data_IF_689625610464
#
_entry.id   IF_689625610464
#
_cell.length_a   1.000
_cell.length_b   1.000
_cell.length_c   1.000
_cell.angle_alpha   90.00
_cell.angle_beta   90.00
_cell.angle_gamma   90.00
#
_symmetry.space_group_name_H-M   'P 1'
#
loop_
_entity.id
_entity.type
_entity.pdbx_description
1 polymer ?
#
# COMPACT_ATOMS: atom_id res chain seq x y z
N UNK A 1 9.54 41.69 -20.57
CA UNK A 1 8.19 41.06 -20.01
C UNK A 1 8.47 40.91 -18.45
N UNK A 2 7.35 41.54 -17.40
CA UNK A 2 7.64 41.25 -16.32
C UNK A 2 7.35 39.80 -15.78
N UNK A 3 8.12 39.03 -15.28
CA UNK A 3 7.69 37.86 -14.57
C UNK A 3 6.47 37.52 -13.89
N UNK A 4 6.19 36.11 -14.19
CA UNK A 4 5.03 35.83 -14.08
C UNK A 4 4.53 35.55 -12.38
N UNK A 5 3.61 36.35 -11.87
CA UNK A 5 3.60 35.64 -10.34
C UNK A 5 3.42 34.16 -10.06
N UNK A 6 3.78 33.72 -8.76
CA UNK A 6 3.52 32.60 -8.76
C UNK A 6 2.17 31.77 -8.86
N UNK A 7 0.80 32.26 -8.48
CA UNK A 7 -0.31 32.04 -8.75
C UNK A 7 -0.36 31.52 -10.25
N UNK A 8 0.18 32.86 -11.82
CA UNK A 8 0.58 32.36 -13.12
C UNK A 8 1.29 31.23 -13.22
N UNK A 9 2.30 31.01 -12.25
CA UNK A 9 3.50 30.12 -12.97
C UNK A 9 2.64 28.59 -12.17
N UNK A 10 1.60 28.83 -10.97
CA UNK A 10 1.19 27.49 -11.04
C UNK A 10 -0.54 26.92 -12.32
N UNK A 11 -0.74 28.01 -12.27
CA UNK A 11 -1.83 28.02 -13.33
C UNK A 11 -1.38 27.78 -14.30
N UNK A 12 -0.69 28.15 -15.33
CA UNK A 12 0.64 27.30 -16.21
C UNK A 12 1.39 26.01 -16.13
N UNK A 13 1.33 25.90 -14.81
CA UNK A 13 1.92 24.19 -14.89
C UNK A 13 0.46 23.04 -14.76
N UNK A 14 -0.68 23.46 -14.01
CA UNK A 14 -1.64 23.08 -14.07
C UNK A 14 -2.19 22.30 -15.59
N UNK A 15 -2.49 23.86 -16.98
CA UNK A 15 -2.62 23.57 -17.89
C UNK A 15 -1.95 22.61 -18.30
N UNK A 16 -0.35 22.51 -18.56
CA UNK A 16 0.29 21.94 -19.19
C UNK A 16 0.55 20.45 -18.54
N UNK A 17 -0.13 20.54 -17.02
CA UNK A 17 0.07 18.92 -16.69
C UNK A 17 -1.51 18.25 -17.66
N UNK A 18 -2.21 19.02 -18.07
CA UNK A 18 -3.48 18.44 -18.51
C UNK A 18 -3.64 18.45 -19.75
N UNK A 19 -2.77 18.90 -20.31
CA UNK A 19 -2.24 19.28 -21.38
C UNK A 19 -1.56 17.31 -21.78
N UNK A 20 -0.80 17.39 -20.92
CA UNK A 20 0.55 15.88 -21.12
C UNK A 20 -0.66 14.92 -20.67
N UNK A 21 -1.56 14.83 -19.53
CA UNK A 21 -2.48 13.78 -19.16
C UNK A 21 -3.34 13.70 -20.40
N UNK A 22 -3.76 14.23 -20.90
CA UNK A 22 -4.68 14.67 -22.28
C UNK A 22 -4.20 13.94 -23.88
N UNK A 23 -2.39 14.12 -23.69
CA UNK A 23 -2.29 13.64 -25.07
C UNK A 23 -1.95 11.82 -24.16
N UNK A 24 -1.11 11.67 -23.75
CA UNK A 24 -0.88 10.44 -23.10
C UNK A 24 -2.41 9.29 -22.91
N UNK A 25 -3.41 9.86 -22.78
CA UNK A 25 -4.77 8.96 -22.16
C UNK A 25 -5.00 8.52 -24.03
N UNK A 26 -4.92 9.81 -24.94
CA UNK A 26 -5.61 9.34 -25.86
C UNK A 26 -4.49 8.28 -26.74
N UNK A 27 -3.09 8.44 -26.90
CA UNK A 27 -2.42 7.68 -27.14
C UNK A 27 -2.78 6.28 -26.66
N UNK A 28 -2.71 5.98 -25.51
CA UNK A 28 -3.78 5.12 -24.55
C UNK A 28 -4.96 4.30 -25.49
N UNK A 29 -6.23 5.22 -25.76
CA UNK A 29 -7.13 5.30 -26.36
C UNK A 29 -7.30 4.88 -28.32
N UNK A 30 -6.14 5.29 -28.88
CA UNK A 30 -5.43 4.75 -30.15
C UNK A 30 -5.42 3.72 -30.36
N UNK A 31 -4.70 2.97 -29.16
CA UNK A 31 -4.13 2.02 -29.30
C UNK A 31 -2.65 1.88 -29.26
N UNK A 32 -2.01 2.61 -29.30
CA UNK A 32 -0.54 2.71 -28.88
C UNK A 32 -0.52 2.10 -27.57
N UNK A 33 0.80 1.75 -27.07
CA UNK A 33 1.37 1.18 -25.77
C UNK A 33 1.52 2.19 -24.51
N UNK A 34 1.19 1.46 -23.45
CA UNK A 34 1.74 2.83 -22.56
C UNK A 34 3.09 3.19 -22.62
N UNK A 35 3.70 3.87 -22.04
CA UNK A 35 5.02 5.08 -21.58
C UNK A 35 6.08 3.55 -21.54
N UNK A 36 5.65 3.08 -20.27
CA UNK A 36 6.68 1.83 -20.30
C UNK A 36 6.31 0.71 -21.48
N UNK A 37 5.95 0.53 -22.56
CA UNK A 37 5.45 0.05 -23.70
C UNK A 37 4.88 -1.46 -23.50
N UNK A 38 3.85 -1.20 -22.23
CA UNK A 38 3.26 -2.17 -21.90
C UNK A 38 1.91 -1.89 -22.87
N UNK A 39 1.17 -3.36 -23.12
CA UNK A 39 -0.47 -3.23 -23.62
C UNK A 39 -1.37 -2.82 -22.42
N UNK A 40 -2.95 -2.31 -22.85
CA UNK A 40 -3.70 -2.25 -21.75
C UNK A 40 -4.16 -3.42 -21.16
N UNK A 41 -3.46 -5.21 -20.85
CA UNK A 41 -3.44 -6.04 -20.44
C UNK A 41 -2.79 -6.44 -19.28
N UNK A 42 -1.59 -6.24 -20.17
CA UNK A 42 -0.24 -6.92 -19.55
C UNK A 42 0.29 -5.77 -17.93
N UNK A 43 -0.06 -7.14 -17.00
CA UNK A 43 0.11 -6.21 -15.27
C UNK A 43 1.80 -6.33 -15.52
N UNK A 44 2.50 -5.14 -14.58
CA UNK A 44 4.05 -4.69 -14.75
C UNK A 44 4.88 -6.65 -14.02
N UNK A 45 5.55 -6.95 -14.36
CA UNK A 45 6.23 -8.16 -13.37
C UNK A 45 6.28 -8.04 -11.89
N UNK A 46 5.62 -9.29 -11.39
CA UNK A 46 5.74 -9.65 -10.11
C UNK A 46 6.61 -10.79 -9.75
N UNK A 47 7.30 -10.12 -8.66
CA UNK A 47 8.34 -10.62 -7.99
C UNK A 47 7.79 -11.16 -5.92
N UNK A 48 7.97 -12.56 -5.72
CA UNK A 48 7.33 -12.44 -4.38
C UNK A 48 8.61 -13.57 -4.03
N UNK A 49 8.88 -13.33 -2.60
CA UNK A 49 9.91 -13.57 -1.64
C UNK A 49 8.73 -13.87 -0.31
N UNK A 50 8.96 -15.06 0.06
CA UNK A 50 8.16 -15.20 1.99
C UNK A 50 9.29 -15.27 2.81
N UNK A 51 9.56 -15.12 3.91
CA UNK A 51 10.39 -15.75 4.64
C UNK A 51 11.46 -14.85 5.01
N UNK A 52 11.78 -13.44 4.42
CA UNK A 52 12.34 -12.90 4.36
C UNK A 52 13.30 -12.78 5.17
N UNK A 53 12.91 -12.12 6.38
CA UNK A 53 13.10 -11.91 8.13
C UNK A 53 13.14 -13.06 8.60
N UNK A 54 14.14 -13.53 9.10
CA UNK A 54 14.06 -15.22 10.09
C UNK A 54 13.58 -14.70 11.50
N UNK A 55 13.48 -13.54 12.25
CA UNK A 55 12.82 -13.53 13.57
C UNK A 55 11.78 -12.91 13.67
N UNK A 56 11.31 -12.91 12.36
CA UNK A 56 9.77 -12.46 12.59
C UNK A 56 8.49 -13.77 12.54
N UNK A 57 7.43 -13.69 13.06
CA UNK A 57 6.60 -14.85 12.91
C UNK A 57 6.16 -14.97 11.32
N UNK A 58 5.78 -14.06 10.29
CA UNK A 58 5.87 -13.58 8.92
C UNK A 58 6.17 -13.11 8.41
N UNK A 59 6.98 -12.85 7.24
CA UNK A 59 7.28 -11.84 6.42
C UNK A 59 7.23 -11.75 4.73
N UNK A 60 6.87 -10.80 4.27
CA UNK A 60 6.80 -10.94 2.40
C UNK A 60 7.72 -10.09 1.89
N UNK A 61 8.17 -10.18 0.57
CA UNK A 61 8.91 -8.86 0.12
C UNK A 61 7.89 -9.09 -1.14
N UNK A 62 7.40 -8.37 -1.65
CA UNK A 62 6.36 -7.87 -2.80
C UNK A 62 6.82 -7.07 -3.34
N UNK A 63 7.06 -7.44 -5.00
CA UNK A 63 7.44 -6.45 -5.94
C UNK A 63 6.41 -6.46 -7.02
N UNK A 64 6.26 -5.52 -7.89
CA UNK A 64 5.74 -5.07 -9.13
C UNK A 64 6.08 -3.99 -9.87
N UNK A 65 6.97 -4.62 -10.77
CA UNK A 65 8.05 -3.74 -11.31
C UNK A 65 8.89 -3.09 -10.51
N UNK A 66 8.75 -1.79 -10.59
CA UNK A 66 9.28 -0.94 -9.98
C UNK A 66 8.91 -0.82 -8.17
N UNK A 67 7.48 -0.86 -8.07
CA UNK A 67 6.88 -0.84 -6.59
C UNK A 67 6.96 -2.13 -5.96
N UNK A 68 7.58 -2.06 -4.70
CA UNK A 68 8.01 -2.89 -3.55
C UNK A 68 7.74 -2.56 -2.59
N UNK A 69 7.25 -3.34 -1.39
CA UNK A 69 6.74 -3.33 0.30
C UNK A 69 7.36 -4.39 0.52
N UNK A 70 8.24 -4.39 1.91
CA UNK A 70 8.69 -5.16 2.62
C UNK A 70 7.32 -5.21 3.69
N UNK A 71 6.70 -6.60 4.24
CA UNK A 71 5.46 -6.92 4.47
C UNK A 71 5.94 -7.60 6.22
N UNK A 72 5.61 -7.51 6.98
CA UNK A 72 5.81 -7.98 8.31
C UNK A 72 4.82 -8.49 8.80
N UNK A 73 4.63 -9.31 9.38
CA UNK A 73 3.44 -9.92 10.20
C UNK A 73 3.84 -10.56 11.96
N UNK A 74 3.25 -9.76 12.75
CA UNK A 74 3.78 -10.40 13.87
C UNK A 74 2.24 -10.45 14.82
N UNK A 75 3.05 -11.66 15.90
CA UNK A 75 1.81 -11.95 16.55
C UNK A 75 1.72 -11.92 17.83
N UNK A 76 0.91 -11.45 18.74
CA UNK A 76 0.92 -11.31 19.36
C UNK A 76 -0.51 -12.06 20.61
N UNK A 77 -0.57 -11.61 22.06
CA UNK A 77 -1.99 -11.59 22.93
C UNK A 77 -2.78 -10.89 23.08
N UNK A 78 -3.72 -10.99 23.82
CA UNK A 78 -4.77 -10.26 23.48
C UNK A 78 -4.59 -9.00 24.61
N UNK A 79 -3.30 -8.69 25.36
CA UNK A 79 -2.56 -7.68 25.56
C UNK A 79 -2.25 -6.79 24.52
N UNK A 80 -2.05 -7.49 23.65
CA UNK A 80 -1.32 -6.62 22.73
C UNK A 80 -2.28 -5.87 22.06
N UNK A 81 -3.54 -6.44 22.00
CA UNK A 81 -4.43 -5.62 21.31
C UNK A 81 -4.88 -4.04 21.19
N UNK A 82 -5.39 -3.00 20.50
CA UNK A 82 -5.27 -1.67 20.58
C UNK A 82 -6.17 -1.60 20.88
N UNK A 83 -6.33 -0.70 21.98
CA UNK A 83 -7.13 0.21 22.45
C UNK A 83 -7.99 1.39 22.22
N UNK A 84 -9.13 1.13 21.72
CA UNK A 84 -9.27 2.41 21.00
C UNK A 84 -10.49 3.07 22.21
N UNK A 85 -10.27 4.20 22.59
CA UNK A 85 -11.05 5.00 23.16
C UNK A 85 -11.90 6.22 22.39
N UNK A 86 -12.86 5.75 22.02
CA UNK A 86 -13.83 6.80 21.44
C UNK A 86 -14.85 7.21 21.83
N UNK A 87 -15.60 8.22 21.73
CA UNK A 87 -16.80 8.83 22.30
C UNK A 87 -18.20 8.07 22.57
N UNK A 88 -18.24 6.77 21.54
CA UNK A 88 -18.77 5.56 21.81
C UNK A 88 -18.51 4.45 22.79
N UNK A 89 -17.50 4.92 23.49
CA UNK A 89 -17.24 3.72 24.46
C UNK A 89 -15.59 3.13 23.88
N UNK A 90 -14.83 2.45 24.88
CA UNK A 90 -13.76 1.86 24.56
C UNK A 90 -14.22 0.38 23.81
N UNK A 91 -12.79 -0.15 22.70
CA UNK A 91 -13.15 -1.03 21.64
C UNK A 91 -12.00 -1.42 21.72
N UNK A 92 -11.45 -2.79 21.25
CA UNK A 92 -10.34 -3.34 21.22
C UNK A 92 -10.29 -3.99 19.78
N UNK A 93 -9.14 -3.52 19.41
CA UNK A 93 -9.19 -4.06 17.94
C UNK A 93 -7.67 -5.25 17.88
N UNK A 94 -8.38 -6.08 17.08
CA UNK A 94 -6.81 -7.17 17.17
C UNK A 94 -6.08 -7.41 16.21
N UNK A 95 -6.92 -6.84 15.15
CA UNK A 95 -5.89 -6.35 13.98
C UNK A 95 -5.48 -5.30 13.85
N UNK A 96 -4.04 -4.54 13.51
CA UNK A 96 -3.38 -3.80 12.99
C UNK A 96 -3.07 -3.95 11.98
N UNK A 97 -2.65 -2.84 10.98
CA UNK A 97 -2.25 -2.59 9.77
C UNK A 97 -1.68 -0.98 9.78
N UNK A 98 -0.36 -0.99 9.49
CA UNK A 98 0.65 0.29 9.49
C UNK A 98 1.47 0.19 8.72
N UNK A 99 0.75 1.31 7.92
CA UNK A 99 1.47 1.53 6.04
C UNK A 99 2.17 2.52 6.09
N UNK A 100 3.84 2.37 6.07
CA UNK A 100 4.89 3.27 5.74
C UNK A 100 5.06 3.61 4.45
N UNK A 101 5.41 4.83 4.25
CA UNK A 101 5.78 5.63 3.17
C UNK A 101 6.93 6.48 3.25
N UNK A 102 7.65 6.03 2.93
CA UNK A 102 9.24 7.44 3.33
C UNK A 102 9.46 7.71 2.00
N UNK A 103 9.79 9.27 2.31
CA UNK A 103 10.42 9.95 1.51
C UNK A 103 11.05 9.40 -0.10
N UNK A 104 12.11 8.39 0.37
CA UNK A 104 12.95 8.20 -0.33
C UNK A 104 12.60 6.84 -1.15
N UNK A 105 11.20 5.97 -0.71
CA UNK A 105 10.28 5.44 -1.72
C UNK A 105 9.68 6.19 -3.05
N UNK A 106 10.13 7.26 -3.28
CA UNK A 106 9.73 8.35 -4.22
C UNK A 106 10.72 8.58 -4.62
N UNK A 107 12.10 8.30 -4.16
CA UNK A 107 13.61 9.39 -4.45
C UNK A 107 13.51 10.86 -3.84
N UNK A 108 13.06 10.84 -3.07
CA UNK A 108 12.31 12.15 -2.54
C UNK A 108 13.38 12.13 -1.34
N UNK A 109 14.10 13.34 -1.07
CA UNK A 109 14.71 13.82 0.54
C UNK A 109 13.83 14.81 1.11
N UNK A 110 13.61 13.75 2.47
CA UNK A 110 12.13 14.40 3.24
C UNK A 110 12.72 13.50 4.56
N UNK A 111 12.10 14.29 5.44
CA UNK A 111 12.26 13.92 6.96
C UNK A 111 11.16 12.49 7.18
N UNK A 112 11.23 11.55 7.50
CA UNK A 112 10.92 10.63 8.25
C UNK A 112 10.76 10.74 9.70
N UNK A 113 9.04 10.52 9.64
CA UNK A 113 8.72 11.20 10.63
C UNK A 113 7.39 9.99 11.39
N UNK A 114 6.23 10.88 12.11
CA UNK A 114 5.17 10.51 12.49
C UNK A 114 3.55 10.06 11.16
N UNK A 115 3.42 9.08 10.77
CA UNK A 115 2.41 9.27 9.73
C UNK A 115 1.79 10.30 8.88
N UNK A 116 1.54 10.55 7.46
CA UNK A 116 0.62 11.53 7.29
C UNK A 116 -0.55 11.24 7.21
N UNK A 117 -1.52 11.67 7.15
CA UNK A 117 -3.07 11.44 6.47
C UNK A 117 -3.22 10.39 5.34
N UNK A 118 -2.16 10.75 4.13
CA UNK A 118 -2.10 9.60 3.16
C UNK A 118 -1.81 8.22 3.74
N UNK A 119 -0.64 7.98 4.51
CA UNK A 119 -0.49 6.52 4.90
C UNK A 119 -1.27 6.27 5.83
N UNK A 120 -2.31 6.75 7.18
CA UNK A 120 -3.38 6.41 7.14
C UNK A 120 -4.37 5.93 6.67
N UNK A 121 -4.87 6.51 5.47
CA UNK A 121 -5.91 6.60 4.66
C UNK A 121 -4.99 4.92 3.63
N UNK A 122 -4.32 5.21 3.62
CA UNK A 122 -3.53 4.08 2.58
C UNK A 122 -3.62 2.26 3.53
N UNK A 123 -3.20 2.95 4.82
CA UNK A 123 -3.10 1.48 5.47
C UNK A 123 -4.75 1.28 6.29
N UNK A 124 -5.83 2.06 6.25
CA UNK A 124 -7.19 1.55 6.62
C UNK A 124 -7.63 0.88 5.43
N UNK A 125 -7.10 1.51 4.20
CA UNK A 125 -7.46 0.75 2.85
C UNK A 125 -6.95 -0.73 2.48
N UNK A 126 -6.12 -1.04 3.08
CA UNK A 126 -5.37 -2.53 2.72
C UNK A 126 -6.10 -3.30 4.40
N UNK A 127 -5.99 -2.55 5.35
CA UNK A 127 -6.63 -3.16 6.56
C UNK A 127 -8.34 -3.58 6.14
N UNK A 128 -8.97 -2.93 5.29
CA UNK A 128 -10.38 -3.25 5.13
C UNK A 128 -10.27 -4.28 4.36
N UNK A 129 -9.14 -4.31 3.57
CA UNK A 129 -9.27 -5.70 2.23
C UNK A 129 -9.22 -7.03 2.64
N UNK A 130 -8.36 -6.81 3.69
CA UNK A 130 -7.78 -8.25 4.92
C UNK A 130 -8.86 -8.56 5.98
N UNK A 131 -9.44 -7.88 6.70
CA UNK A 131 -10.43 -8.24 7.48
C UNK A 131 -11.84 -9.18 6.90
N UNK A 132 -11.80 -9.11 6.02
CA UNK A 132 -12.99 -10.10 5.14
C UNK A 132 -12.76 -11.87 5.40
N UNK A 133 -10.94 -11.91 5.36
CA UNK A 133 -10.74 -13.14 5.01
C UNK A 133 -9.73 -13.44 6.45
N UNK A 134 -9.80 -12.70 7.59
CA UNK A 134 -9.53 -12.98 8.84
C UNK A 134 -10.06 -14.06 9.42
N UNK A 135 -9.61 -15.05 9.83
CA UNK A 135 -10.39 -16.10 11.30
C UNK A 135 -10.87 -15.17 12.42
N UNK A 136 -11.85 -16.15 12.94
CA UNK A 136 -12.77 -15.77 14.05
C UNK A 136 -12.08 -15.77 15.58
N UNK A 137 -11.90 -15.41 16.36
CA UNK A 137 -11.34 -15.14 17.51
C UNK A 137 -10.88 -16.49 18.20
N UNK A 138 -11.74 -17.27 18.00
CA UNK A 138 -12.37 -18.57 18.85
C UNK A 138 -11.23 -19.49 17.84
N UNK A 139 -11.04 -19.35 16.11
CA UNK A 139 -10.55 -20.27 15.54
C UNK A 139 -8.59 -19.67 15.76
N UNK A 140 -8.75 -18.38 15.61
CA UNK A 140 -7.24 -18.03 16.15
C UNK A 140 -6.95 -17.04 16.89
N UNK A 141 -6.81 -17.17 18.28
CA UNK A 141 -6.72 -16.52 19.46
C UNK A 141 -5.82 -15.31 19.80
N UNK A 142 -4.71 -15.37 18.46
CA UNK A 142 -3.89 -14.47 18.66
C UNK A 142 -3.90 -12.66 17.88
N UNK A 143 -3.67 -11.58 18.60
CA UNK A 143 -3.95 -10.55 18.18
C UNK A 143 -2.23 -10.32 16.88
N UNK A 144 -3.04 -9.47 15.48
CA UNK A 144 -2.27 -9.48 14.77
C UNK A 144 -1.81 -8.34 14.33
N UNK A 145 -0.55 -8.10 14.12
CA UNK A 145 -0.14 -6.87 13.34
C UNK A 145 0.63 -6.61 12.61
N UNK A 146 0.44 -6.26 11.43
CA UNK A 146 1.00 -6.28 10.30
C UNK A 146 2.00 -4.97 9.95
N UNK A 147 2.87 -4.84 9.64
CA UNK A 147 3.56 -3.69 9.26
C UNK A 147 4.01 -3.51 7.74
N UNK A 148 3.48 -2.43 7.22
CA UNK A 148 3.78 -2.36 5.52
C UNK A 148 4.76 -1.25 5.03
N UNK A 149 5.95 -1.93 4.82
CA UNK A 149 7.20 -0.78 5.13
C UNK A 149 7.44 -0.57 3.17
N UNK A 150 6.98 0.71 2.33
CA UNK A 150 7.04 1.07 1.09
C UNK A 150 8.84 1.25 0.64
N UNK A 151 9.48 0.17 0.34
CA UNK A 151 10.34 0.75 0.19
C UNK A 151 10.69 1.32 -1.58
N UNK A 152 10.28 1.09 -2.39
CA UNK A 152 10.06 1.72 -3.80
C UNK A 152 8.19 2.04 -4.40
N UNK A 153 8.56 2.88 -4.85
CA UNK A 153 6.99 3.23 -5.21
C UNK A 153 6.93 4.20 -6.58
N UNK A 154 6.56 3.04 -7.71
CA UNK A 154 5.67 4.03 -8.70
C UNK A 154 4.58 3.25 -9.06
N UNK A 155 3.70 4.29 -8.22
CA UNK A 155 2.41 3.87 -8.30
C UNK A 155 1.50 2.51 -7.36
N UNK A 156 0.29 2.71 -6.78
CA UNK A 156 -0.24 1.43 -6.50
C UNK A 156 0.68 1.09 -5.12
N UNK A 157 1.52 1.64 -4.49
CA UNK A 157 1.31 0.95 -3.45
C UNK A 157 0.77 0.48 -2.30
N UNK A 158 -0.44 1.18 -1.90
CA UNK A 158 -1.42 -0.18 -1.27
C UNK A 158 -1.99 -1.36 -1.61
N UNK A 159 -1.75 -1.27 -2.62
CA UNK A 159 -2.24 -2.63 -3.25
C UNK A 159 -1.01 -3.90 -3.24
N UNK A 160 0.21 -3.04 -3.35
CA UNK A 160 1.19 -4.12 -2.96
C UNK A 160 1.48 -4.12 -1.64
N UNK A 161 1.02 -3.34 -0.70
CA UNK A 161 0.61 -3.55 0.69
C UNK A 161 -0.66 -4.36 1.07
N UNK A 162 -1.80 -4.89 0.33
CA UNK A 162 -2.86 -5.62 0.31
C UNK A 162 -1.63 -7.07 -0.03
N UNK A 163 -1.15 -7.17 -1.14
CA UNK A 163 -0.65 -8.57 -1.83
C UNK A 163 0.68 -9.18 -0.94
N UNK A 164 1.62 -8.21 0.07
CA UNK A 164 2.34 -8.54 0.93
C UNK A 164 1.64 -8.77 2.35
N UNK A 165 0.35 -8.12 2.60
CA UNK A 165 0.12 -8.57 3.86
C UNK A 165 -0.55 -10.16 3.79
N UNK A 166 -1.23 -10.35 2.92
CA UNK A 166 -2.06 -11.35 2.70
C UNK A 166 -0.67 -12.54 2.39
N UNK A 167 0.21 -12.23 1.95
CA UNK A 167 1.58 -13.20 1.99
C UNK A 167 2.12 -13.21 3.43
N UNK A 168 2.32 -12.70 3.70
CA UNK A 168 3.11 -12.33 5.28
C UNK A 168 1.80 -12.93 6.55
N UNK A 169 0.76 -13.04 6.47
CA UNK A 169 -0.16 -13.42 7.40
C UNK A 169 0.09 -15.23 6.99
N UNK A 170 -0.04 -15.71 5.81
CA UNK A 170 0.04 -16.97 5.27
C UNK A 170 1.17 -17.58 5.92
N UNK A 171 2.52 -16.71 5.87
CA UNK A 171 4.06 -17.50 5.92
C UNK A 171 4.08 -17.08 7.89
N UNK A 172 3.27 -16.25 8.70
CA UNK A 172 3.10 -16.23 10.01
C UNK A 172 2.31 -17.69 10.30
N UNK A 173 1.59 -18.21 9.08
CA UNK A 173 0.51 -19.32 9.47
C UNK A 173 -0.45 -18.81 10.43
N UNK A 174 -1.47 -17.86 9.79
CA UNK A 174 -2.67 -17.67 9.69
C UNK A 174 -3.74 -17.74 9.30
N UNK A 175 -4.58 -18.77 9.67
CA UNK A 175 -5.40 -19.39 8.45
C UNK A 175 -6.63 -18.64 8.14
N UNK A 176 -6.09 -17.51 6.95
CA UNK A 176 -6.79 -16.68 6.41
C UNK A 176 -8.19 -17.47 5.31
N UNK A 177 -9.07 -17.35 5.36
CA UNK A 177 -10.44 -18.17 4.72
C UNK A 177 -9.55 -18.17 2.63
N UNK A 178 -9.34 -17.08 2.40
CA UNK A 178 -8.67 -17.35 0.92
C UNK A 178 -7.11 -16.07 0.78
N UNK A 179 -6.43 -16.21 -0.28
CA UNK A 179 -5.67 -15.16 -0.40
C UNK A 179 -6.39 -13.96 -1.17
N UNK A 180 -6.14 -13.02 -0.60
CA UNK A 180 -6.12 -11.24 -1.02
C UNK A 180 -5.24 -10.80 -2.25
N UNK A 181 -5.96 -10.04 -2.97
CA UNK A 181 -4.97 -9.40 -3.97
C UNK A 181 -5.36 -7.93 -4.41
N UNK A 182 -4.79 -6.87 -4.11
CA UNK A 182 -5.32 -6.04 -4.78
C UNK A 182 -4.59 -5.05 -5.88
N UNK A 183 -5.61 -4.97 -6.59
CA UNK A 183 -5.32 -4.20 -8.49
C UNK A 183 -6.17 -2.89 -7.94
N UNK A 184 -5.46 -1.80 -8.42
CA UNK A 184 -5.39 -0.28 -8.81
C UNK A 184 -6.56 0.01 -10.16
N UNK A 185 -7.50 0.14 -10.28
CA UNK A 185 -8.31 0.59 -11.48
C UNK A 185 -8.36 2.18 -11.40
N UNK A 186 -8.22 2.53 -12.79
CA UNK A 186 -8.16 4.47 -13.26
C UNK A 186 -9.35 4.55 -14.05
N UNK A 187 -9.93 5.13 -13.91
CA UNK A 187 -11.44 5.83 -15.03
C UNK A 187 -10.56 6.69 -15.90
#
# INVERSE_FOLDING_TARGET
ASPLSPNEINHVKNIFFDMEAKIVRNQILDGEPRIDGRDTRTVRPIAIRHGVLPRTHGSSLFTRGETQALVVATLGTGRDEQIIDALQGESRDRFMLHYNMPPYATGEAGRVGTPKRREIGHGRLAKRALLAVLPSPEEFSYSMRVVSEITESNGSSSMASVCGSSLALMDAGVPISAPVAGVAMGL
#
